data_IF_257197943124
#
_entry.id   IF_257197943124
#
_cell.length_a   1.000
_cell.length_b   1.000
_cell.length_c   1.000
_cell.angle_alpha   90.00
_cell.angle_beta   90.00
_cell.angle_gamma   90.00
#
_symmetry.space_group_name_H-M   'P 1'
#
loop_
_entity.id
_entity.type
_entity.pdbx_description
1 polymer ?
#
# COMPACT_ATOMS: atom_id res chain seq x y z
N UNK A 1 3.02 10.04 -11.21
CA UNK A 1 4.19 9.62 -10.53
C UNK A 1 5.04 8.55 -9.58
N UNK A 2 3.59 7.60 -9.31
CA UNK A 2 4.35 6.45 -9.44
C UNK A 2 5.36 5.66 -9.96
N UNK A 3 5.30 5.81 -11.25
CA UNK A 3 6.14 5.66 -12.02
C UNK A 3 7.56 5.78 -11.74
N UNK A 4 7.81 6.84 -12.03
CA UNK A 4 8.73 8.33 -12.02
C UNK A 4 9.31 7.79 -10.61
N UNK A 5 8.34 7.79 -9.26
CA UNK A 5 8.85 7.42 -7.99
C UNK A 5 10.01 5.98 -7.75
N UNK A 6 9.25 4.93 -8.60
CA UNK A 6 9.84 3.80 -9.10
C UNK A 6 11.12 3.80 -9.28
N UNK A 7 11.31 4.37 -10.94
CA UNK A 7 12.37 4.24 -11.10
C UNK A 7 13.44 5.40 -10.57
N UNK A 8 13.24 6.36 -10.33
CA UNK A 8 14.00 7.13 -9.65
C UNK A 8 14.61 6.57 -7.97
N UNK A 9 14.00 5.75 -7.21
CA UNK A 9 14.50 4.71 -6.48
C UNK A 9 15.37 3.62 -7.12
N UNK A 10 15.63 3.42 -8.26
CA UNK A 10 16.37 2.97 -8.96
C UNK A 10 15.61 1.15 -9.52
N UNK A 11 14.37 0.70 -10.03
CA UNK A 11 13.59 0.24 -10.02
C UNK A 11 13.35 0.10 -11.64
N UNK A 12 13.35 -0.99 -12.57
CA UNK A 12 13.23 -1.57 -13.94
C UNK A 12 11.88 -1.54 -13.29
N UNK A 13 10.57 -1.25 -14.34
CA UNK A 13 9.43 -1.04 -14.04
C UNK A 13 8.86 -1.81 -15.07
N UNK A 14 7.77 -2.99 -14.69
CA UNK A 14 7.51 -3.69 -15.95
C UNK A 14 5.68 -3.41 -15.12
N UNK A 15 4.70 -2.92 -16.09
CA UNK A 15 3.43 -2.69 -15.78
C UNK A 15 2.20 -4.17 -16.14
N UNK A 16 1.79 -4.39 -15.35
CA UNK A 16 0.60 -5.40 -15.91
C UNK A 16 -0.52 -4.84 -15.48
N UNK A 17 -1.47 -5.46 -16.16
CA UNK A 17 -3.38 -5.33 -16.02
C UNK A 17 -3.53 -5.84 -14.30
N UNK A 18 -4.50 -5.36 -13.85
CA UNK A 18 -4.77 -5.41 -12.47
C UNK A 18 -5.36 -7.08 -12.38
N UNK A 19 -5.96 -7.17 -13.49
CA UNK A 19 -6.56 -8.65 -13.44
C UNK A 19 -5.51 -10.00 -13.68
N UNK A 20 -3.89 -9.69 -13.93
CA UNK A 20 -2.68 -10.20 -13.95
C UNK A 20 -2.71 -11.14 -12.88
N UNK A 21 -2.66 -12.88 -13.40
CA UNK A 21 -2.74 -13.46 -11.83
C UNK A 21 -1.24 -13.55 -11.10
N UNK A 22 -1.00 -14.31 -9.90
CA UNK A 22 0.25 -14.76 -9.63
C UNK A 22 1.36 -15.32 -10.23
N UNK A 23 1.09 -16.04 -10.77
CA UNK A 23 1.56 -16.97 -11.61
C UNK A 23 2.35 -16.09 -12.82
N UNK A 24 1.52 -15.24 -13.80
CA UNK A 24 1.84 -14.10 -14.40
C UNK A 24 2.76 -13.54 -14.24
N UNK A 25 2.70 -13.26 -13.29
CA UNK A 25 3.48 -12.12 -12.29
C UNK A 25 5.07 -12.46 -11.83
N UNK A 26 4.81 -13.94 -11.58
CA UNK A 26 5.85 -14.56 -10.97
C UNK A 26 6.79 -14.76 -12.41
N UNK A 27 6.33 -15.39 -13.49
CA UNK A 27 7.02 -15.99 -14.63
C UNK A 27 7.64 -14.44 -15.33
N UNK A 28 7.62 -13.36 -15.08
CA UNK A 28 8.51 -12.23 -15.33
C UNK A 28 9.28 -12.14 -14.10
N UNK A 29 9.34 -12.79 -12.82
CA UNK A 29 10.89 -12.49 -12.29
C UNK A 29 11.09 -11.40 -10.98
N UNK A 30 9.91 -10.95 -11.30
CA UNK A 30 10.12 -9.68 -10.43
C UNK A 30 10.72 -9.75 -8.81
N UNK A 31 11.72 -8.90 -8.36
CA UNK A 31 11.82 -8.19 -7.05
C UNK A 31 11.30 -7.76 -6.12
N UNK A 32 10.29 -7.74 -6.69
CA UNK A 32 8.89 -6.86 -5.79
C UNK A 32 8.06 -6.69 -6.50
N UNK A 33 6.49 -6.60 -6.26
CA UNK A 33 5.42 -5.81 -6.59
C UNK A 33 4.71 -4.63 -5.84
N UNK A 34 4.46 -3.98 -6.74
CA UNK A 34 3.90 -2.36 -6.86
C UNK A 34 2.11 -2.50 -6.91
N UNK A 35 1.44 -2.61 -5.95
CA UNK A 35 -0.06 -2.46 -6.08
C UNK A 35 -0.26 -0.87 -6.02
N UNK A 36 -0.43 -0.58 -7.12
CA UNK A 36 -1.05 1.58 -7.47
C UNK A 36 -2.37 1.38 -7.10
N UNK A 37 -2.07 2.82 -7.23
CA UNK A 37 -3.60 3.62 -6.45
C UNK A 37 -4.65 3.30 -7.70
N UNK A 38 -5.85 3.45 -7.96
CA UNK A 38 -7.08 3.62 -8.84
C UNK A 38 -8.35 3.67 -8.03
N UNK A 39 -9.39 4.21 -8.98
CA UNK A 39 -10.54 4.08 -8.61
C UNK A 39 -11.45 2.80 -8.02
N UNK A 40 -12.51 3.41 -7.68
CA UNK A 40 -13.83 2.37 -7.35
C UNK A 40 -14.12 2.14 -6.14
N UNK A 41 -14.32 0.99 -6.11
CA UNK A 41 -14.72 0.38 -4.66
C UNK A 41 -13.45 -1.18 -4.22
N UNK A 42 -12.88 -0.90 -3.54
CA UNK A 42 -11.87 -1.75 -3.53
C UNK A 42 -12.30 -2.86 -3.22
N UNK A 43 -13.65 -3.38 -2.07
CA UNK A 43 -14.53 -5.03 -2.34
C UNK A 43 -14.31 -5.33 -3.67
N UNK A 44 -14.47 -4.61 -4.35
CA UNK A 44 -15.24 -4.91 -6.12
C UNK A 44 -14.01 -5.83 -6.64
N UNK A 45 -13.02 -4.95 -6.62
CA UNK A 45 -11.26 -5.20 -6.80
C UNK A 45 -11.07 -6.67 -6.36
N UNK A 46 -11.50 -6.76 -5.24
CA UNK A 46 -10.51 -7.75 -4.23
C UNK A 46 -11.17 -8.90 -5.02
N UNK A 47 -12.42 -9.20 -5.42
CA UNK A 47 -12.93 -10.18 -5.81
C UNK A 47 -12.60 -11.25 -6.60
N UNK A 48 -11.62 -10.38 -7.47
CA UNK A 48 -10.27 -11.01 -8.98
C UNK A 48 -8.44 -10.91 -8.17
N UNK A 49 -8.39 -9.93 -7.42
CA UNK A 49 -7.10 -9.03 -7.14
C UNK A 49 -7.08 -9.70 -5.51
N UNK A 50 -7.58 -9.58 -4.51
CA UNK A 50 -7.40 -10.36 -3.32
C UNK A 50 -6.58 -11.84 -3.55
N UNK A 51 -7.59 -12.59 -4.52
CA UNK A 51 -6.47 -14.28 -4.21
C UNK A 51 -5.10 -14.07 -4.47
N UNK A 52 -4.83 -13.12 -5.80
CA UNK A 52 -3.50 -13.35 -6.36
C UNK A 52 -2.67 -12.66 -5.04
N UNK A 53 -3.15 -11.29 -4.59
CA UNK A 53 -1.90 -10.97 -3.48
C UNK A 53 -1.86 -11.66 -2.55
N UNK A 54 -2.55 -12.68 -2.21
CA UNK A 54 -2.65 -13.14 -0.97
C UNK A 54 -1.80 -13.94 -0.92
N UNK A 55 -1.84 -14.67 -2.58
CA UNK A 55 -0.78 -16.00 -3.22
C UNK A 55 0.69 -15.37 -3.23
N UNK A 56 0.63 -13.67 -3.44
CA UNK A 56 2.10 -13.39 -3.80
C UNK A 56 2.97 -13.35 -2.57
N UNK A 57 2.03 -12.77 -1.73
CA UNK A 57 2.36 -12.81 -0.03
C UNK A 57 2.65 -13.76 0.62
N UNK A 58 1.71 -15.03 0.49
CA UNK A 58 2.35 -16.40 1.00
C UNK A 58 3.95 -16.87 0.16
N UNK A 59 4.18 -16.61 -0.96
CA UNK A 59 5.46 -16.50 -1.85
C UNK A 59 6.51 -15.81 -1.19
N UNK A 60 6.50 -14.84 0.00
CA UNK A 60 7.71 -14.23 0.31
C UNK A 60 7.92 -12.78 -0.49
N UNK A 61 6.85 -12.63 -1.65
CA UNK A 61 7.21 -11.38 -2.59
C UNK A 61 6.91 -10.33 -1.64
N UNK A 62 7.95 -9.28 -1.63
CA UNK A 62 8.63 -7.65 -1.15
C UNK A 62 6.86 -6.93 -2.23
N UNK A 63 6.59 -6.70 -1.44
CA UNK A 63 4.55 -5.49 -1.45
C UNK A 63 4.58 -4.81 -1.20
N UNK A 64 4.94 -3.53 -1.79
CA UNK A 64 4.55 -2.34 -1.35
C UNK A 64 3.25 -1.81 -2.17
N UNK A 65 2.27 -1.09 -1.23
CA UNK A 65 1.10 -0.77 -1.58
C UNK A 65 0.22 0.41 -1.54
N UNK A 66 -0.16 1.29 -2.43
CA UNK A 66 -0.51 2.77 -2.02
C UNK A 66 -2.43 3.14 -2.38
N UNK A 67 -3.01 3.53 -1.63
CA UNK A 67 -4.29 3.91 -1.49
C UNK A 67 -5.58 2.80 -1.93
N UNK A 68 -5.85 2.09 -3.17
CA UNK A 68 -6.66 0.97 -3.46
C UNK A 68 -5.73 0.23 -3.32
N UNK A 69 -4.40 -0.26 -3.10
CA UNK A 69 -3.39 -0.98 -3.46
C UNK A 69 -3.01 -1.36 -1.82
N UNK A 70 -3.16 -0.33 -0.98
CA UNK A 70 -2.78 -0.49 0.54
C UNK A 70 -4.92 -1.31 1.37
N UNK A 71 -5.37 -0.98 0.47
CA UNK A 71 -7.19 -1.51 0.83
C UNK A 71 -7.18 -3.01 0.05
N UNK A 72 -6.64 -3.25 -0.98
CA UNK A 72 -6.29 -4.77 -1.65
C UNK A 72 -5.67 -5.75 -0.80
N UNK A 73 -4.55 -4.98 -0.43
CA UNK A 73 -3.63 -5.76 0.65
C UNK A 73 -4.36 -6.43 1.82
N UNK A 74 -4.92 -5.54 2.42
CA UNK A 74 -5.98 -5.69 3.65
C UNK A 74 -6.60 -6.86 3.27
N UNK A 75 -7.76 -6.69 2.14
CA UNK A 75 -8.99 -7.31 1.70
C UNK A 75 -8.08 -8.41 1.21
N UNK A 76 -7.34 -8.40 0.62
CA UNK A 76 -6.88 -10.10 0.52
C UNK A 76 -6.03 -10.72 2.14
N UNK A 77 -5.78 -10.69 3.12
CA UNK A 77 -5.43 -10.70 4.47
C UNK A 77 -6.94 -11.27 5.29
N UNK A 78 -7.69 -10.84 5.00
CA UNK A 78 -8.92 -11.00 5.50
C UNK A 78 -9.40 -9.57 6.16
N UNK A 79 -9.25 -8.21 5.67
CA UNK A 79 -9.64 -7.24 6.84
C UNK A 79 -10.89 -6.53 5.81
N UNK A 80 -11.60 -5.82 6.51
CA UNK A 80 -12.64 -5.34 5.89
C UNK A 80 -12.57 -3.95 5.20
N UNK A 81 -13.41 -3.47 4.33
CA UNK A 81 -13.17 -1.81 4.09
C UNK A 81 -14.50 -1.60 4.29
N UNK A 82 -14.62 -0.13 4.45
CA UNK A 82 -16.30 0.51 4.39
C UNK A 82 -15.70 2.14 3.74
N UNK A 83 -17.38 2.96 3.16
CA UNK A 83 -17.16 3.76 2.66
C UNK A 83 -17.01 4.94 3.61
N UNK A 84 -16.28 6.06 3.91
CA UNK A 84 -16.46 6.78 4.57
C UNK A 84 -17.81 8.07 4.40
N UNK A 85 -17.58 8.35 5.68
CA UNK A 85 -19.32 9.45 5.63
C UNK A 85 -18.36 10.45 4.60
N UNK A 86 -17.46 10.92 4.89
CA UNK A 86 -16.49 12.35 4.28
C UNK A 86 -14.98 11.56 3.97
N UNK A 87 -15.09 11.81 2.52
CA UNK A 87 -13.31 11.25 2.26
C UNK A 87 -12.42 12.23 2.78
N UNK A 88 -11.23 11.63 2.59
CA UNK A 88 -10.16 12.58 2.78
C UNK A 88 -9.26 12.61 1.41
N UNK A 89 -9.75 13.83 1.24
CA UNK A 89 -9.31 15.00 0.25
C UNK A 89 -8.40 16.35 0.77
N UNK A 90 -7.02 16.38 0.21
CA UNK A 90 -6.16 17.68 -0.08
C UNK A 90 -4.62 17.41 0.07
N UNK A 91 -3.92 17.86 0.37
CA UNK A 91 -2.27 17.97 0.71
C UNK A 91 -1.86 18.05 1.78
N UNK A 92 -2.65 18.35 3.12
CA UNK A 92 -2.11 18.90 4.22
C UNK A 92 -2.81 18.17 5.18
N UNK A 93 -2.92 16.58 4.95
CA UNK A 93 -3.00 16.08 5.77
C UNK A 93 -2.12 14.81 7.23
N UNK A 94 -2.21 15.45 8.20
CA UNK A 94 -0.91 15.05 9.34
C UNK A 94 -1.09 13.11 9.41
N UNK A 95 -0.30 12.62 9.08
CA UNK A 95 -0.44 11.35 9.81
C UNK A 95 0.85 11.23 10.45
N UNK A 96 0.65 10.18 11.53
CA UNK A 96 1.50 9.64 12.35
C UNK A 96 2.18 8.09 12.27
N UNK A 97 3.34 8.12 12.04
CA UNK A 97 3.76 6.89 12.19
C UNK A 97 4.15 6.52 13.39
N UNK A 98 3.34 5.43 13.40
CA UNK A 98 3.49 4.77 14.93
C UNK A 98 4.63 3.71 15.08
N UNK A 99 5.64 3.29 14.36
CA UNK A 99 6.38 3.18 14.79
C UNK A 99 7.77 3.87 15.30
N UNK A 100 7.94 5.26 14.32
CA UNK A 100 9.27 6.18 14.54
C UNK A 100 8.48 6.84 15.71
N UNK A 101 7.29 7.46 15.44
CA UNK A 101 6.55 8.61 16.61
C UNK A 101 6.81 9.87 15.47
N UNK A 102 6.77 10.05 14.37
CA UNK A 102 6.96 10.74 13.70
C UNK A 102 5.56 11.09 12.97
N UNK A 103 5.35 12.76 12.55
CA UNK A 103 4.42 13.28 11.97
C UNK A 103 4.90 13.61 10.81
N UNK A 104 3.87 13.25 9.64
CA UNK A 104 4.28 13.51 8.38
C UNK A 104 3.03 14.10 7.65
N UNK A 105 2.95 14.86 6.78
CA UNK A 105 1.94 15.88 5.86
C UNK A 105 1.75 15.17 4.50
N UNK A 106 0.83 14.44 4.73
CA UNK A 106 0.25 13.63 2.99
C UNK A 106 -0.73 14.60 2.44
N UNK A 107 -0.80 14.07 1.30
CA UNK A 107 -1.56 13.85 -0.09
C UNK A 107 -3.01 12.50 0.20
N UNK A 108 -3.73 13.13 0.26
CA UNK A 108 -5.08 12.01 0.08
C UNK A 108 -6.24 12.45 -0.71
N UNK A 109 -6.39 11.38 -1.26
CA UNK A 109 -7.86 11.06 -1.80
C UNK A 109 -8.30 9.78 -2.11
N UNK A 110 -9.31 9.77 -1.12
CA UNK A 110 -9.86 8.28 -0.98
C UNK A 110 -10.91 8.64 -0.19
N UNK A 111 -12.38 7.35 -0.57
CA UNK A 111 -13.28 7.76 0.34
C UNK A 111 -13.48 6.29 0.64
N UNK A 112 -12.98 5.37 0.94
CA UNK A 112 -12.88 4.11 1.48
C UNK A 112 -11.56 4.08 2.64
N UNK A 113 -11.94 3.28 3.82
CA UNK A 113 -11.15 3.18 4.61
C UNK A 113 -11.32 1.90 5.20
N UNK A 114 -9.86 1.32 5.70
CA UNK A 114 -9.82 -0.36 6.62
C UNK A 114 -10.14 0.06 7.50
N UNK A 115 -11.13 -0.88 8.10
CA UNK A 115 -11.56 -0.66 9.31
C UNK A 115 -10.61 -1.71 10.09
N UNK A 116 -10.20 -0.86 11.22
CA UNK A 116 -9.13 -1.41 12.14
C UNK A 116 -9.72 -2.62 13.25
N UNK A 117 -11.04 -2.85 13.43
CA UNK A 117 -11.58 -3.66 14.23
C UNK A 117 -11.29 -5.56 13.33
N UNK A 118 -11.17 -5.31 12.34
CA UNK A 118 -11.61 -6.37 11.14
C UNK A 118 -9.96 -6.76 11.00
N UNK A 119 -8.69 -5.95 11.41
CA UNK A 119 -7.76 -6.34 10.94
C UNK A 119 -7.05 -8.15 11.45
N UNK A 120 -6.51 -9.16 10.84
CA UNK A 120 -6.25 -9.89 11.08
C UNK A 120 -4.85 -10.17 11.95
N UNK A 121 -4.01 -11.21 12.78
CA UNK A 121 -3.18 -11.13 13.49
C UNK A 121 -1.95 -10.73 12.55
N UNK A 122 -1.87 -10.96 11.40
CA UNK A 122 -0.82 -10.89 10.31
C UNK A 122 -0.71 -9.61 10.43
N UNK A 123 -1.71 -8.62 10.46
CA UNK A 123 -1.70 -7.49 10.19
C UNK A 123 -1.72 -6.19 11.44
N UNK A 124 -0.80 -5.28 11.39
CA UNK A 124 -0.49 -4.27 12.35
C UNK A 124 -1.09 -2.88 11.55
N UNK A 125 -1.53 -2.09 12.43
CA UNK A 125 -1.79 -0.64 11.74
C UNK A 125 0.11 -0.08 12.49
N UNK A 126 0.22 0.92 10.96
CA UNK A 126 1.78 1.43 10.95
C UNK A 126 1.94 2.53 10.88
N UNK A 127 0.75 3.49 10.21
CA UNK A 127 0.03 4.86 10.61
C UNK A 127 -1.35 5.24 10.90
N UNK A 128 -1.21 6.25 11.24
CA UNK A 128 -2.90 6.45 11.93
C UNK A 128 -3.52 8.25 11.32
N UNK A 129 -4.12 8.53 10.68
CA UNK A 129 -4.79 9.59 10.62
C UNK A 129 -4.58 10.58 11.82
N UNK A 130 -4.23 11.56 11.92
CA UNK A 130 -4.23 12.60 13.42
C UNK A 130 -5.66 13.69 12.89
N UNK A 131 -6.71 13.68 12.00
CA UNK A 131 -7.50 14.10 12.12
C UNK A 131 -8.92 13.37 12.67
N UNK A 132 -8.56 12.16 12.16
CA UNK A 132 -9.57 10.73 12.51
C UNK A 132 -9.67 9.57 13.21
N UNK A 133 -8.25 9.25 13.60
CA UNK A 133 -7.55 8.34 13.62
C UNK A 133 -7.53 6.97 12.61
N UNK A 134 -8.47 7.22 11.67
CA UNK A 134 -8.47 6.26 10.51
C UNK A 134 -7.21 5.72 10.29
N UNK A 135 -7.20 4.39 10.24
CA UNK A 135 -5.81 3.74 9.69
C UNK A 135 -5.19 4.33 7.92
N UNK A 136 -4.01 4.46 8.44
CA UNK A 136 -3.61 5.16 6.98
C UNK A 136 -2.17 4.30 6.64
N UNK A 137 -1.93 3.39 7.56
CA UNK A 137 -0.94 2.13 6.87
C UNK A 137 -0.41 1.01 8.16
N UNK A 138 -0.34 0.09 6.98
CA UNK A 138 -0.15 -1.49 7.98
C UNK A 138 0.63 -2.08 7.18
N UNK A 139 1.32 -2.95 8.40
CA UNK A 139 2.68 -4.08 7.83
C UNK A 139 2.25 -5.46 8.06
N UNK A 140 2.41 -6.04 7.20
CA UNK A 140 2.70 -7.80 8.26
C UNK A 140 3.77 -8.18 8.78
N UNK A 141 2.97 -8.70 10.14
CA UNK A 141 3.78 -8.58 11.12
C UNK A 141 5.34 -9.82 10.73
N UNK A 142 5.09 -10.49 9.49
CA UNK A 142 6.70 -11.54 9.33
C UNK A 142 6.53 -11.81 7.61
N UNK A 143 5.84 -11.28 7.04
CA UNK A 143 6.21 -11.29 5.56
C UNK A 143 6.11 -9.44 5.01
N UNK A 144 7.70 -9.81 3.75
CA UNK A 144 7.70 -8.25 3.53
C UNK A 144 6.92 -7.62 2.67
N UNK A 145 5.42 -6.87 3.41
CA UNK A 145 4.67 -6.66 2.33
C UNK A 145 4.26 -5.35 3.72
N UNK A 146 3.98 -4.34 3.24
CA UNK A 146 3.91 -3.06 3.48
C UNK A 146 2.86 -1.98 2.43
N UNK A 147 1.75 -1.47 3.32
CA UNK A 147 1.35 -0.38 2.47
C UNK A 147 0.83 0.86 2.98
N UNK A 148 0.21 2.18 2.28
CA UNK A 148 -0.04 3.29 2.84
C UNK A 148 -1.71 3.76 2.25
N UNK A 149 -2.37 4.09 3.05
CA UNK A 149 -3.56 4.97 2.17
C UNK A 149 -3.22 6.41 1.25
N UNK A 150 -2.57 6.89 1.78
CA UNK A 150 -2.08 8.37 0.96
C UNK A 150 -0.85 7.78 -0.15
N UNK A 151 -0.58 9.36 -0.36
CA UNK A 151 -0.22 9.41 -2.09
C UNK A 151 1.55 9.93 -1.86
N UNK A 152 2.73 8.96 -1.41
CA UNK A 152 3.96 9.60 -1.24
C UNK A 152 4.14 9.77 -2.69
N UNK A 153 3.90 9.94 -3.75
CA UNK A 153 4.36 10.00 -4.72
C UNK A 153 3.94 11.73 -5.48
N UNK A 154 2.96 12.08 -4.30
CA UNK A 154 2.69 13.67 -4.81
C UNK A 154 3.15 14.27 -5.25
N UNK A 155 2.44 14.98 -6.55
CA UNK A 155 3.24 16.54 -7.05
C UNK A 155 2.10 16.82 -7.88
N UNK A 156 1.84 18.16 -7.46
CA UNK A 156 2.10 19.11 -6.44
C UNK A 156 2.06 18.36 -5.11
N UNK A 157 2.84 18.86 -3.99
CA UNK A 157 2.42 18.04 -2.80
C UNK A 157 3.95 18.21 -1.99
N UNK A 158 3.46 17.51 -0.49
CA UNK A 158 4.11 17.72 0.48
C UNK A 158 4.85 16.20 0.15
N UNK A 159 6.24 16.33 0.76
CA UNK A 159 7.46 14.85 -0.26
C UNK A 159 7.98 14.16 1.48
N UNK A 160 7.32 14.45 2.22
CA UNK A 160 7.52 13.87 3.06
C UNK A 160 7.59 12.34 3.33
N UNK A 161 6.80 11.94 3.13
CA UNK A 161 6.65 10.35 2.65
C UNK A 161 7.03 9.44 1.41
N UNK A 162 8.52 10.23 0.52
CA UNK A 162 8.86 9.80 -0.43
C UNK A 162 9.91 8.52 -0.16
N UNK A 163 10.41 8.54 1.15
CA UNK A 163 11.35 7.83 1.46
C UNK A 163 10.67 6.28 1.37
N UNK A 164 9.20 5.96 1.63
CA UNK A 164 8.59 4.83 1.45
C UNK A 164 8.89 3.88 0.29
N UNK A 165 9.06 4.67 -0.73
CA UNK A 165 9.82 3.95 -1.75
C UNK A 165 11.19 3.48 -1.78
N UNK A 166 12.22 3.94 -1.19
CA UNK A 166 13.54 3.62 -0.83
C UNK A 166 13.39 2.55 0.21
N UNK A 167 12.07 2.55 1.25
CA UNK A 167 11.90 1.23 2.31
C UNK A 167 11.83 0.18 1.69
N UNK A 168 10.95 0.56 -0.04
CA UNK A 168 10.75 -0.58 -0.65
C UNK A 168 11.93 -0.99 -1.38
N UNK A 169 12.41 -0.89 -1.96
CA UNK A 169 13.92 -1.33 -2.54
C UNK A 169 14.58 -1.85 -1.73
N UNK A 170 14.75 -1.38 -0.50
CA UNK A 170 15.49 -2.03 0.76
C UNK A 170 14.91 -3.34 0.68
N UNK A 171 13.49 -3.47 1.02
CA UNK A 171 12.85 -4.19 1.49
C UNK A 171 13.20 -5.75 0.10
N UNK A 172 13.35 -5.32 -0.73
CA UNK A 172 13.60 -6.12 -2.20
C UNK A 172 15.07 -7.08 -2.07
N UNK A 173 15.99 -5.71 -1.67
CA UNK A 173 17.48 -6.14 -1.37
C UNK A 173 17.88 -7.19 -0.24
N UNK A 174 16.71 -6.89 0.86
CA UNK A 174 16.97 -7.86 2.05
C UNK A 174 16.33 -9.22 1.33
N UNK A 175 15.40 -9.30 0.99
CA UNK A 175 14.48 -10.51 0.73
C UNK A 175 15.36 -10.95 -0.05
N UNK A 176 15.93 -10.33 -1.17
CA UNK A 176 16.74 -11.74 -2.51
C UNK A 176 18.62 -12.14 -1.54
N UNK A 177 19.00 -11.41 -0.57
CA UNK A 177 19.89 -11.75 -0.09
C UNK A 177 19.75 -13.08 0.98
#
# INVERSE_FOLDING_TARGET
>A
NILRSLKDAGCAVHVVPANATADEIMALQPDGVFLSNGPGDPAATATYAGPQIAKLIDQNMPIFGICIGHQLMALALGAKTHKMDRGHRGANHPVKDLTTGKIEITSQNHGFVVDPDSLPAALEVSHISLFDQSVEGLRHTSKPAFCVQYHPESSPGPHDSRYLFKRFTDLMEKTRA
#
